data_IF_399422010063
#
_entry.id   IF_399422010063
#
_cell.length_a   1.000
_cell.length_b   1.000
_cell.length_c   1.000
_cell.angle_alpha   90.00
_cell.angle_beta   90.00
_cell.angle_gamma   90.00
#
_symmetry.space_group_name_H-M   'P 1'
#
loop_
_entity.id
_entity.type
_entity.pdbx_description
1 polymer ?
#
# COMPACT_ATOMS: atom_id res chain seq x y z
N UNK A 1 27.11 19.74 -61.63
CA UNK A 1 27.06 19.07 -60.20
C UNK A 1 26.76 19.36 -58.85
N UNK A 2 25.89 21.18 -59.05
CA UNK A 2 25.67 21.75 -57.51
C UNK A 2 23.78 21.30 -57.40
N UNK A 3 22.79 21.04 -58.24
CA UNK A 3 21.46 20.58 -58.19
C UNK A 3 21.45 19.78 -57.42
N UNK A 4 22.30 18.26 -57.32
CA UNK A 4 21.83 17.07 -57.33
C UNK A 4 22.25 17.11 -55.51
N UNK A 5 23.24 17.96 -55.11
CA UNK A 5 23.77 18.36 -53.35
C UNK A 5 22.84 18.93 -52.30
N UNK A 6 21.84 20.11 -53.30
CA UNK A 6 20.89 20.41 -52.61
C UNK A 6 19.42 19.96 -52.36
N UNK A 7 19.40 18.87 -53.43
CA UNK A 7 18.07 18.03 -53.19
C UNK A 7 18.27 17.20 -52.23
N UNK A 8 19.82 16.30 -51.93
CA UNK A 8 19.89 15.41 -51.18
C UNK A 8 19.83 16.33 -49.39
N UNK A 9 20.32 17.25 -49.04
CA UNK A 9 20.15 18.03 -48.03
C UNK A 9 18.89 18.41 -47.60
N UNK A 10 17.92 17.76 -48.68
CA UNK A 10 16.35 18.44 -48.09
C UNK A 10 15.80 17.28 -48.01
N UNK A 11 16.04 15.97 -48.67
CA UNK A 11 16.23 14.67 -48.08
C UNK A 11 16.10 14.21 -46.59
N UNK A 12 17.77 14.66 -46.28
CA UNK A 12 18.30 14.26 -44.66
C UNK A 12 17.76 15.19 -43.72
N UNK A 13 17.33 16.93 -44.28
CA UNK A 13 16.54 17.12 -43.15
C UNK A 13 15.25 16.22 -43.25
N UNK A 14 14.17 16.24 -43.55
CA UNK A 14 13.24 15.59 -43.93
C UNK A 14 12.78 13.80 -42.98
N UNK A 15 14.47 13.60 -43.61
CA UNK A 15 14.17 12.10 -42.89
C UNK A 15 14.91 12.45 -41.14
N UNK A 16 15.40 13.59 -40.96
CA UNK A 16 16.03 13.88 -39.49
C UNK A 16 14.47 14.67 -38.61
N UNK A 17 13.65 15.53 -39.31
CA UNK A 17 12.20 15.45 -39.12
C UNK A 17 11.51 15.01 -38.64
N UNK A 18 11.27 13.79 -39.71
CA UNK A 18 10.55 12.42 -39.63
C UNK A 18 10.93 11.69 -38.10
N UNK A 19 11.93 11.53 -37.84
CA UNK A 19 12.73 10.62 -36.95
C UNK A 19 12.28 11.70 -35.06
N UNK A 20 12.51 12.94 -35.23
CA UNK A 20 12.43 13.47 -34.41
C UNK A 20 11.02 13.75 -34.18
N UNK A 21 9.92 13.68 -35.20
CA UNK A 21 8.57 13.62 -34.67
C UNK A 21 8.07 12.40 -34.32
N UNK A 22 8.61 11.34 -34.76
CA UNK A 22 8.61 9.67 -34.14
C UNK A 22 9.09 9.65 -32.61
N UNK A 23 10.15 10.37 -32.29
CA UNK A 23 10.76 10.44 -31.06
C UNK A 23 9.74 11.04 -30.12
N UNK A 24 9.06 12.23 -30.56
CA UNK A 24 8.56 12.88 -29.90
C UNK A 24 6.77 12.47 -29.35
N UNK A 25 6.10 11.90 -30.57
CA UNK A 25 4.90 10.99 -30.28
C UNK A 25 5.77 9.74 -29.10
N UNK A 26 6.98 8.92 -29.56
CA UNK A 26 6.67 7.85 -28.20
C UNK A 26 7.23 8.42 -27.11
N UNK A 27 7.65 9.38 -27.02
CA UNK A 27 8.09 10.15 -25.59
C UNK A 27 6.86 10.70 -24.73
N UNK A 28 5.48 11.60 -25.34
CA UNK A 28 3.96 11.95 -25.47
C UNK A 28 3.34 10.57 -24.98
N UNK A 29 3.86 9.62 -25.72
CA UNK A 29 2.89 8.21 -25.65
C UNK A 29 3.00 7.57 -24.14
N UNK A 30 4.67 7.43 -23.79
CA UNK A 30 4.84 7.05 -22.80
C UNK A 30 4.81 8.50 -21.16
N UNK A 31 4.57 9.14 -21.61
CA UNK A 31 4.54 10.27 -20.61
C UNK A 31 2.67 9.98 -19.91
N UNK A 32 2.15 10.09 -21.21
CA UNK A 32 0.64 9.63 -20.97
C UNK A 32 0.30 8.53 -20.30
N UNK A 33 0.95 7.42 -20.70
CA UNK A 33 0.73 5.81 -20.24
C UNK A 33 0.79 6.10 -18.84
N UNK A 34 2.60 6.69 -18.57
CA UNK A 34 2.91 6.64 -17.13
C UNK A 34 1.97 7.77 -16.28
N UNK A 35 1.31 8.70 -16.86
CA UNK A 35 0.57 9.11 -15.90
C UNK A 35 -0.53 8.49 -15.50
N UNK A 36 -0.99 7.64 -16.12
CA UNK A 36 -2.40 6.65 -15.68
C UNK A 36 -1.72 6.01 -14.59
N UNK A 37 -0.36 5.24 -14.35
CA UNK A 37 0.25 5.01 -13.33
C UNK A 37 0.19 6.02 -11.83
N UNK A 38 -0.07 6.89 -11.81
CA UNK A 38 -0.24 7.74 -10.65
C UNK A 38 -1.54 7.18 -10.17
N UNK A 39 -1.05 6.61 -8.39
CA UNK A 39 -2.11 6.17 -7.72
C UNK A 39 -3.04 7.14 -7.21
N UNK A 40 -4.71 7.14 -7.35
CA UNK A 40 -5.25 8.19 -6.99
C UNK A 40 -5.63 8.84 -5.85
N UNK A 41 -4.78 8.01 -4.89
CA UNK A 41 -3.97 8.24 -3.37
C UNK A 41 -3.64 9.62 -3.22
N UNK A 42 -2.93 10.08 -4.44
CA UNK A 42 -1.89 11.02 -4.75
C UNK A 42 -2.49 12.21 -4.61
N UNK A 43 -3.71 12.26 -5.27
CA UNK A 43 -4.29 13.17 -6.07
C UNK A 43 -5.55 13.28 -4.85
N UNK A 44 -6.13 12.60 -3.88
CA UNK A 44 -6.49 12.80 -2.78
C UNK A 44 -5.97 13.26 -1.54
N UNK A 45 -4.71 12.82 -1.37
CA UNK A 45 -3.59 13.49 -0.49
C UNK A 45 -3.19 15.21 -0.71
N UNK A 46 -3.34 15.33 -2.43
CA UNK A 46 -3.08 16.66 -2.44
C UNK A 46 -4.53 17.64 -2.22
N UNK A 47 -5.37 17.61 -2.11
CA UNK A 47 -6.69 17.72 -1.81
C UNK A 47 -6.63 17.81 -0.61
N UNK A 48 -5.73 17.55 0.41
CA UNK A 48 -6.11 17.42 1.89
C UNK A 48 -6.79 16.52 2.91
N UNK A 49 -7.33 15.54 2.10
CA UNK A 49 -8.46 14.62 2.48
C UNK A 49 -7.32 13.74 3.63
N UNK A 50 -7.77 14.01 4.96
CA UNK A 50 -7.41 13.34 5.65
C UNK A 50 -7.91 11.78 5.91
N UNK A 51 -8.65 11.31 5.23
CA UNK A 51 -8.79 9.71 5.27
C UNK A 51 -7.37 9.01 4.29
N UNK A 52 -7.37 9.78 3.30
CA UNK A 52 -5.98 9.51 2.71
C UNK A 52 -4.72 9.90 2.60
N UNK A 53 -4.22 10.49 3.85
CA UNK A 53 -3.24 10.69 4.75
C UNK A 53 -3.36 9.33 5.64
N UNK A 54 -4.44 9.04 6.37
CA UNK A 54 -4.71 7.90 7.03
C UNK A 54 -3.90 6.56 6.20
N UNK A 55 -4.30 6.47 5.13
CA UNK A 55 -4.31 5.15 4.64
C UNK A 55 -2.77 5.19 3.89
N UNK A 56 -2.43 6.53 3.35
CA UNK A 56 -0.64 6.48 3.52
C UNK A 56 -0.08 6.26 4.31
N UNK A 57 -0.02 6.90 5.33
CA UNK A 57 0.53 6.54 6.77
C UNK A 57 0.38 5.06 7.35
N UNK A 58 -0.55 4.64 7.36
CA UNK A 58 -1.03 3.22 7.22
C UNK A 58 0.07 2.42 6.77
N UNK A 59 0.02 2.64 5.41
CA UNK A 59 0.76 2.12 3.94
C UNK A 59 2.40 1.58 4.57
N UNK A 60 2.98 2.86 5.14
CA UNK A 60 4.21 3.02 5.29
C UNK A 60 4.89 3.16 6.48
N UNK A 61 3.95 2.45 7.61
CA UNK A 61 4.38 2.53 8.99
C UNK A 61 5.70 1.74 9.58
N UNK A 62 6.01 1.20 8.69
CA UNK A 62 7.06 -0.14 8.56
C UNK A 62 8.40 0.59 7.92
N UNK A 63 8.04 1.60 7.02
CA UNK A 63 9.49 2.37 6.49
C UNK A 63 9.94 3.58 7.60
N UNK A 64 11.48 3.67 7.29
CA UNK A 64 12.01 4.83 8.65
C UNK A 64 11.82 5.83 8.05
N UNK A 65 10.90 6.37 7.14
CA UNK A 65 10.34 7.65 6.87
C UNK A 65 8.86 7.88 7.63
N UNK A 66 8.70 6.62 8.36
CA UNK A 66 6.98 7.33 8.68
C UNK A 66 7.00 8.36 9.97
N UNK A 67 8.15 8.36 10.70
CA UNK A 67 8.05 8.93 11.62
C UNK A 67 8.07 10.53 11.24
N UNK A 68 8.73 10.66 9.90
CA UNK A 68 8.66 12.07 9.72
C UNK A 68 7.70 12.66 9.17
N UNK A 69 6.51 11.67 8.33
CA UNK A 69 6.24 11.89 7.72
C UNK A 69 4.22 11.97 8.50
N UNK A 70 4.68 11.28 9.62
CA UNK A 70 3.79 11.49 10.82
C UNK A 70 3.56 12.79 11.43
N UNK A 71 4.56 13.14 11.97
CA UNK A 71 5.30 14.44 12.96
C UNK A 71 4.82 15.76 11.20
N UNK A 72 5.20 15.56 10.28
CA UNK A 72 4.72 16.63 9.08
C UNK A 72 3.11 16.86 9.58
N UNK A 73 2.40 16.23 9.30
CA UNK A 73 0.83 16.04 9.68
C UNK A 73 0.21 15.98 10.81
N UNK A 74 1.14 15.68 11.86
CA UNK A 74 0.52 16.00 13.23
C UNK A 74 0.40 17.71 13.45
N UNK A 75 0.98 18.70 12.79
CA UNK A 75 0.84 19.92 12.22
C UNK A 75 -0.12 20.33 12.20
N UNK A 76 -0.98 19.78 11.16
CA UNK A 76 -2.43 20.13 10.48
C UNK A 76 -3.12 19.53 10.61
N UNK A 77 -3.73 17.85 11.42
CA UNK A 77 -4.43 17.41 12.21
C UNK A 77 -4.27 17.15 13.65
N UNK A 78 -3.66 17.70 14.14
CA UNK A 78 -2.97 17.36 15.85
C UNK A 78 -2.84 15.92 16.21
N UNK A 79 -3.09 15.77 17.06
CA UNK A 79 -2.41 14.40 17.38
C UNK A 79 -3.40 13.20 17.28
N UNK A 80 -4.72 13.47 17.22
CA UNK A 80 -5.60 12.52 16.13
C UNK A 80 -5.06 11.91 14.80
N UNK A 81 -4.41 12.07 14.67
CA UNK A 81 -4.25 11.44 12.98
C UNK A 81 -3.05 10.19 13.09
N UNK A 82 -2.43 10.33 14.29
CA UNK A 82 -1.80 9.34 14.96
C UNK A 82 -2.65 8.17 15.64
N UNK A 83 -3.47 8.47 16.56
CA UNK A 83 -4.57 7.61 16.69
C UNK A 83 -5.28 6.93 15.93
N UNK A 84 -5.68 7.53 14.32
CA UNK A 84 -6.23 7.27 13.62
C UNK A 84 -5.58 6.40 12.69
N UNK A 85 -4.23 6.23 12.66
CA UNK A 85 -3.15 5.36 12.13
C UNK A 85 -3.48 4.09 12.97
N UNK A 86 -2.81 3.74 13.92
CA UNK A 86 -2.99 2.62 15.18
C UNK A 86 -4.46 2.45 15.42
N UNK A 87 -5.28 3.02 15.00
CA UNK A 87 -6.74 2.68 15.21
C UNK A 87 -7.15 1.16 15.03
N UNK A 88 -6.67 0.32 14.09
CA UNK A 88 -6.69 -1.15 13.69
C UNK A 88 -6.04 -1.50 14.76
N UNK A 89 -4.55 -1.53 15.23
CA UNK A 89 -3.89 -2.27 15.74
C UNK A 89 -4.39 -2.28 16.95
N UNK A 90 -4.47 -0.84 17.93
CA UNK A 90 -5.14 -0.73 18.99
C UNK A 90 -6.40 -1.76 19.30
N UNK A 91 -7.59 -1.93 18.47
CA UNK A 91 -8.67 -2.68 18.23
C UNK A 91 -8.75 -4.38 18.10
N UNK A 92 -7.29 -4.37 16.89
CA UNK A 92 -7.14 -5.97 17.24
C UNK A 92 -6.73 -6.35 18.43
N UNK A 93 -5.80 -5.38 19.04
CA UNK A 93 -4.98 -6.28 20.22
C UNK A 93 -6.28 -6.09 21.27
N UNK A 94 -6.91 -5.33 21.68
CA UNK A 94 -8.01 -5.68 22.12
C UNK A 94 -8.85 -6.50 22.43
N UNK A 95 -8.96 -6.96 21.02
CA UNK A 95 -9.91 -8.00 20.47
C UNK A 95 -9.26 -9.41 20.60
N UNK A 96 -7.75 -9.56 20.84
CA UNK A 96 -7.31 -10.28 21.08
C UNK A 96 -7.42 -10.48 22.53
N UNK A 97 -6.96 -9.92 23.54
CA UNK A 97 -7.11 -10.18 24.43
C UNK A 97 -8.65 -10.06 25.13
N UNK A 98 -9.45 -9.45 25.34
CA UNK A 98 -10.88 -10.32 25.35
C UNK A 98 -11.02 -11.78 24.62
N UNK A 99 -10.80 -12.16 23.70
CA UNK A 99 -10.69 -13.71 23.14
C UNK A 99 -10.09 -14.35 23.73
N UNK A 100 -8.19 -13.87 24.21
CA UNK A 100 -7.96 -14.77 25.15
C UNK A 100 -8.59 -15.29 26.14
N UNK A 101 -9.29 -14.16 26.55
CA UNK A 101 -10.20 -13.95 28.61
C UNK A 101 -10.90 -14.59 28.26
N UNK A 102 -11.89 -14.91 26.98
CA UNK A 102 -13.07 -16.34 26.88
C UNK A 102 -12.90 -16.90 26.77
N UNK A 103 -11.59 -17.91 26.17
CA UNK A 103 -10.87 -18.88 26.39
C UNK A 103 -10.43 -19.53 27.77
N UNK A 104 -10.03 -18.37 28.88
CA UNK A 104 -9.90 -19.42 30.04
C UNK A 104 -11.29 -19.78 30.62
N UNK A 105 -12.23 -19.41 30.26
CA UNK A 105 -13.87 -20.41 30.84
C UNK A 105 -14.21 -21.18 29.14
N UNK A 106 -13.86 -21.16 28.38
CA UNK A 106 -14.04 -21.91 27.21
C UNK A 106 -12.97 -22.28 26.70
N UNK A 107 -11.64 -23.10 26.70
CA UNK A 107 -10.60 -23.43 26.44
C UNK A 107 -10.66 -24.51 25.43
N UNK A 108 -12.07 -25.10 24.96
CA UNK A 108 -11.92 -25.74 23.68
C UNK A 108 -13.02 -24.86 22.62
N UNK A 109 -13.08 -23.93 22.44
CA UNK A 109 -13.95 -22.95 21.80
C UNK A 109 -13.25 -23.17 20.38
N UNK A 110 -13.21 -23.49 19.32
CA UNK A 110 -12.61 -23.96 18.25
C UNK A 110 -12.83 -22.97 17.64
N UNK A 111 -14.07 -22.16 17.14
CA UNK A 111 -14.33 -20.79 16.69
C UNK A 111 -12.97 -19.68 17.58
N UNK A 112 -12.93 -19.38 18.68
CA UNK A 112 -12.16 -18.77 19.25
C UNK A 112 -11.10 -18.79 19.15
N UNK A 113 -10.69 -20.03 19.24
CA UNK A 113 -9.09 -20.56 18.66
C UNK A 113 -8.73 -20.50 17.56
N UNK A 114 -9.75 -20.51 16.30
CA UNK A 114 -9.57 -20.32 15.00
C UNK A 114 -9.15 -19.11 15.27
N UNK A 115 -10.27 -18.04 15.34
CA UNK A 115 -10.29 -16.51 15.37
C UNK A 115 -9.22 -15.75 15.95
N UNK A 116 -8.27 -16.17 16.79
CA UNK A 116 -7.10 -16.01 17.72
C UNK A 116 -6.05 -16.31 16.15
N UNK A 117 -6.14 -17.15 16.02
CA UNK A 117 -5.05 -17.78 15.14
C UNK A 117 -5.05 -16.61 13.71
N UNK A 118 -5.83 -16.07 12.95
CA UNK A 118 -6.05 -15.42 12.56
C UNK A 118 -5.52 -13.77 12.27
N UNK A 119 -6.18 -13.13 13.74
CA UNK A 119 -5.61 -12.00 14.67
C UNK A 119 -4.38 -11.73 14.79
N UNK A 120 -3.68 -13.17 15.19
CA UNK A 120 -1.94 -12.61 15.22
C UNK A 120 -1.10 -12.76 14.05
N UNK A 121 -1.86 -14.01 13.29
CA UNK A 121 -1.54 -13.77 11.74
C UNK A 121 -1.53 -12.44 10.86
N UNK A 122 -2.56 -11.37 11.47
CA UNK A 122 -2.64 -10.34 10.99
C UNK A 122 -1.93 -8.87 11.72
N UNK A 123 -1.68 -9.54 12.56
CA UNK A 123 -0.42 -8.63 13.32
C UNK A 123 1.00 -9.60 13.09
N UNK A 124 1.38 -10.52 12.16
CA UNK A 124 2.30 -10.55 12.29
C UNK A 124 2.97 -11.77 13.14
N UNK A 125 2.70 -12.58 14.17
CA UNK A 125 2.96 -13.29 14.75
C UNK A 125 2.77 -14.52 14.53
N UNK A 126 3.36 -15.22 13.79
CA UNK A 126 3.41 -16.18 12.84
C UNK A 126 3.49 -17.34 13.85
N UNK A 127 4.37 -17.34 15.00
CA UNK A 127 4.60 -18.90 16.39
C UNK A 127 3.46 -18.18 17.23
N UNK A 128 2.41 -17.50 17.61
CA UNK A 128 1.14 -17.44 18.17
C UNK A 128 -0.10 -18.10 17.50
N UNK A 129 -0.17 -17.29 15.63
CA UNK A 129 -0.55 -17.77 14.84
C UNK A 129 -0.77 -19.26 14.33
N UNK A 130 -0.06 -19.94 14.75
CA UNK A 130 0.20 -21.55 14.34
C UNK A 130 -0.34 -22.06 15.34
N UNK A 131 0.00 -22.15 16.89
CA UNK A 131 -0.15 -22.21 18.38
C UNK A 131 -1.65 -22.57 18.41
N UNK A 132 -2.39 -21.02 18.03
CA UNK A 132 -4.27 -21.39 18.06
C UNK A 132 -4.40 -22.41 16.72
N UNK A 133 -4.10 -22.03 15.81
CA UNK A 133 -4.05 -23.08 14.56
C UNK A 133 -4.46 -24.25 14.82
N UNK A 134 -3.17 -24.82 15.64
CA UNK A 134 -2.69 -26.60 16.15
C UNK A 134 -3.92 -26.94 17.27
N UNK A 135 -4.66 -25.51 18.04
CA UNK A 135 -5.17 -25.90 19.00
C UNK A 135 -6.30 -26.19 18.32
N UNK A 136 -6.96 -25.32 17.43
CA UNK A 136 -8.32 -25.10 16.57
C UNK A 136 -8.19 -26.49 15.99
N UNK A 137 -7.41 -27.08 15.36
CA UNK A 137 -6.99 -28.43 15.03
C UNK A 137 -7.38 -29.63 15.53
N UNK A 138 -6.90 -29.29 17.00
CA UNK A 138 -6.92 -30.71 17.52
C UNK A 138 -8.87 -31.18 17.97
N UNK A 139 -9.38 -29.91 17.63
CA UNK A 139 -10.65 -30.01 17.96
C UNK A 139 -11.59 -30.20 16.65
N UNK A 140 -11.31 -29.99 16.03
CA UNK A 140 -12.21 -29.95 14.66
C UNK A 140 -10.98 -29.76 13.31
N UNK A 141 -10.36 -31.11 12.99
CA UNK A 141 -9.42 -31.29 11.94
C UNK A 141 -9.79 -30.36 10.57
N UNK A 142 -11.40 -30.40 10.12
CA UNK A 142 -11.58 -29.48 9.03
C UNK A 142 -10.84 -28.28 8.83
N UNK A 143 -10.43 -27.15 9.96
CA UNK A 143 -9.85 -26.30 9.63
C UNK A 143 -8.69 -25.87 9.06
N UNK A 144 -8.92 -25.36 8.03
CA UNK A 144 -7.46 -24.82 7.15
C UNK A 144 -6.59 -23.87 7.94
#
# INVERSE_FOLDING_TARGET
MVKIRHRAKNYTFVLLSIFGISFLLVYLSVNILSSQLISPLYFQIIKEDRKSFIVFLEKIKDFSSFPYFLGMHKRIYGNRIEQDVFAKEVKRKETIQNLELFLTRNPKSRDILYRLSLLYRDEGNQTKADEYLNKARVIDPVIK
#
